data_IF_824626672368
#
_entry.id   IF_824626672368
#
_cell.length_a   1.000
_cell.length_b   1.000
_cell.length_c   1.000
_cell.angle_alpha   90.00
_cell.angle_beta   90.00
_cell.angle_gamma   90.00
#
_symmetry.space_group_name_H-M   'P 1'
#
loop_
_entity.id
_entity.type
_entity.pdbx_description
1 polymer ?
#
# COMPACT_ATOMS: atom_id res chain seq x y z
N UNK A 1 -12.47 -1.75 11.75
CA UNK A 1 -11.49 -2.20 10.33
C UNK A 1 -9.84 -2.55 10.81
N UNK A 2 -10.08 -4.10 9.86
CA UNK A 2 -8.87 -4.42 10.59
C UNK A 2 -7.38 -4.05 10.00
N UNK A 3 -6.26 -4.91 10.69
CA UNK A 3 -4.93 -3.96 10.27
C UNK A 3 -4.65 -4.59 8.62
N UNK A 4 -5.33 -5.86 8.44
CA UNK A 4 -5.06 -5.83 6.59
C UNK A 4 -5.90 -5.03 5.93
N UNK A 5 -6.82 -4.16 6.17
CA UNK A 5 -7.93 -3.93 5.75
C UNK A 5 -7.27 -2.55 5.49
N UNK A 6 -6.87 -2.18 6.41
CA UNK A 6 -6.06 -0.77 6.80
C UNK A 6 -4.95 -0.28 6.13
N UNK A 7 -3.85 -1.44 6.08
CA UNK A 7 -2.90 -1.55 5.39
C UNK A 7 -3.35 -1.73 3.54
N UNK A 8 -4.42 -2.70 3.08
CA UNK A 8 -4.72 -2.58 1.72
C UNK A 8 -5.30 -1.10 1.48
N UNK A 9 -6.10 -0.53 1.97
CA UNK A 9 -6.61 0.67 1.99
C UNK A 9 -5.45 1.82 2.07
N UNK A 10 -4.66 1.48 2.46
CA UNK A 10 -3.54 2.79 1.93
C UNK A 10 -2.38 2.28 1.13
N UNK A 11 -2.21 1.26 0.90
CA UNK A 11 -1.87 0.68 -0.60
C UNK A 11 -2.69 1.32 -1.34
N UNK A 12 -3.75 1.29 -1.63
CA UNK A 12 -4.80 1.77 -2.61
C UNK A 12 -4.67 3.16 -3.10
N UNK A 13 -4.67 4.02 -1.92
CA UNK A 13 -4.52 5.42 -2.03
C UNK A 13 -3.13 5.75 -2.59
N UNK A 14 -1.76 4.84 -1.85
CA UNK A 14 -0.49 5.10 -2.41
C UNK A 14 -0.30 4.82 -4.25
N UNK A 15 -1.50 3.91 -4.72
CA UNK A 15 -1.10 3.79 -5.97
C UNK A 15 -1.98 4.91 -6.64
N UNK A 16 -3.31 5.02 -6.26
CA UNK A 16 -3.78 6.35 -7.05
C UNK A 16 -2.93 7.58 -6.92
N UNK A 17 -2.41 7.85 -6.03
CA UNK A 17 -1.01 9.10 -5.70
C UNK A 17 0.15 9.06 -6.86
N UNK A 18 0.20 7.73 -6.84
CA UNK A 18 1.51 7.57 -8.53
C UNK A 18 0.49 7.88 -9.67
N UNK A 19 -0.45 7.83 -9.60
CA UNK A 19 -1.19 7.63 -10.57
C UNK A 19 -1.42 9.27 -11.25
N UNK A 20 -1.80 9.82 -10.53
CA UNK A 20 -1.41 11.33 -10.38
C UNK A 20 -0.04 12.44 -10.51
N UNK A 21 0.91 11.25 -10.03
CA UNK A 21 2.37 11.98 -10.24
C UNK A 21 2.68 12.45 -11.65
N UNK A 22 3.71 13.54 -11.44
CA UNK A 22 4.15 14.29 -12.81
C UNK A 22 4.88 13.69 -13.42
N UNK A 23 6.23 13.38 -12.11
CA UNK A 23 7.42 12.89 -12.77
C UNK A 23 7.52 11.27 -12.36
N UNK A 24 8.61 10.81 -13.20
CA UNK A 24 8.96 8.82 -12.96
C UNK A 24 9.42 8.97 -11.62
N UNK A 25 9.98 9.99 -10.68
CA UNK A 25 10.44 9.37 -9.38
C UNK A 25 10.12 9.66 -8.31
N UNK A 26 8.20 10.40 -8.44
CA UNK A 26 7.24 10.71 -7.36
C UNK A 26 6.57 9.27 -8.22
N UNK A 27 6.06 8.78 -9.26
CA UNK A 27 6.05 7.69 -9.35
C UNK A 27 6.29 6.20 -8.79
N UNK A 28 7.90 6.13 -9.44
CA UNK A 28 7.94 5.32 -8.60
C UNK A 28 8.58 5.16 -7.20
N UNK A 29 8.06 6.42 -6.46
CA UNK A 29 8.01 6.19 -5.18
C UNK A 29 7.08 5.47 -4.06
N UNK A 30 5.80 6.36 -4.88
CA UNK A 30 4.84 5.67 -4.39
C UNK A 30 4.33 4.58 -4.97
N UNK A 31 4.47 3.80 -5.78
CA UNK A 31 4.43 2.40 -6.09
C UNK A 31 5.22 1.67 -5.28
N UNK A 32 6.71 1.66 -4.71
CA UNK A 32 7.29 1.50 -3.77
C UNK A 32 6.69 1.31 -2.48
N UNK A 33 5.71 2.66 -2.00
CA UNK A 33 5.51 2.70 -0.72
C UNK A 33 4.26 1.66 -1.10
N UNK A 34 3.23 1.58 -2.21
CA UNK A 34 2.29 0.79 -1.99
C UNK A 34 2.58 -0.92 -1.97
N UNK A 35 3.72 -0.92 -2.70
CA UNK A 35 4.12 -2.70 -2.74
C UNK A 35 4.46 -2.87 -1.31
N UNK A 36 5.12 -1.85 -0.40
CA UNK A 36 5.63 -2.02 1.08
C UNK A 36 4.12 -2.13 1.89
N UNK A 37 3.19 -1.65 1.89
CA UNK A 37 2.14 -1.78 2.25
C UNK A 37 1.51 -3.24 2.31
N UNK A 38 1.52 -3.08 0.66
CA UNK A 38 0.70 -4.71 0.62
C UNK A 38 1.50 -6.06 0.96
N UNK A 39 3.15 -5.39 1.14
CA UNK A 39 4.04 -6.86 1.54
C UNK A 39 3.55 -6.69 3.11
N UNK A 40 3.73 -5.82 3.92
CA UNK A 40 3.01 -5.87 5.24
C UNK A 40 2.04 -6.54 5.99
N UNK A 41 1.12 -6.17 4.59
CA UNK A 41 -0.18 -6.75 4.93
C UNK A 41 -0.43 -8.27 4.84
N UNK A 42 0.49 -8.93 3.93
CA UNK A 42 0.29 -10.41 3.49
C UNK A 42 1.51 -11.25 4.82
N UNK A 43 1.93 -10.50 4.87
CA UNK A 43 2.96 -10.92 6.41
C UNK A 43 2.46 -10.81 7.33
N UNK A 44 1.24 -10.12 7.85
CA UNK A 44 0.48 -10.60 9.03
C UNK A 44 0.20 -11.66 9.38
N UNK A 45 0.46 -12.04 10.69
CA UNK A 45 -0.45 -13.19 11.51
C UNK A 45 -1.49 -13.66 11.55
N UNK A 46 -2.49 -14.59 11.07
CA UNK A 46 -3.79 -14.56 11.05
C UNK A 46 -4.79 -14.09 11.80
N UNK A 47 -3.85 -13.93 13.06
CA UNK A 47 -4.98 -13.53 14.39
C UNK A 47 -5.61 -11.59 13.63
N UNK A 48 -4.49 -11.42 13.07
CA UNK A 48 -4.93 -9.81 12.35
C UNK A 48 -5.61 -9.79 11.55
N UNK A 49 -5.22 -11.20 10.89
CA UNK A 49 -6.61 -10.87 9.49
C UNK A 49 -7.77 -10.83 9.85
N UNK A 50 -8.15 -11.35 10.79
CA UNK A 50 -9.88 -11.69 11.61
C UNK A 50 -10.10 -10.18 11.97
#
# INVERSE_FOLDING_TARGET
MNRFEELMFKSELAEQTARKAESNWAWQYWQNVADKLKEKALALPLEELC
#
